data_IF_541459898694
#
_entry.id   IF_541459898694
#
_cell.length_a   1.000
_cell.length_b   1.000
_cell.length_c   1.000
_cell.angle_alpha   90.00
_cell.angle_beta   90.00
_cell.angle_gamma   90.00
#
_symmetry.space_group_name_H-M   'P 1'
#
loop_
_entity.id
_entity.type
_entity.pdbx_description
1 polymer ?
#
# COMPACT_ATOMS: atom_id res chain seq x y z
N UNK A 1 0.83 21.53 1.69
CA UNK A 1 -0.20 19.85 0.73
C UNK A 1 -1.70 20.31 1.33
N UNK A 2 -2.71 19.84 0.11
CA UNK A 2 -3.42 19.05 -0.16
C UNK A 2 -3.73 17.69 -0.14
N UNK A 3 -5.04 17.37 1.38
CA UNK A 3 -4.65 15.65 1.66
C UNK A 3 -6.35 15.38 1.38
N UNK A 4 -6.52 14.34 0.80
CA UNK A 4 -7.71 13.46 0.93
C UNK A 4 -8.00 12.71 1.81
N UNK A 5 -9.08 12.86 2.10
CA UNK A 5 -9.48 12.18 3.83
C UNK A 5 -10.24 10.59 3.16
N UNK A 6 -9.46 9.58 3.03
CA UNK A 6 -10.29 8.44 2.45
C UNK A 6 -10.80 7.38 3.58
N UNK A 7 -11.47 6.86 3.57
CA UNK A 7 -12.25 5.69 4.90
C UNK A 7 -13.64 5.27 4.66
N UNK A 8 -14.00 4.45 5.17
CA UNK A 8 -15.39 3.92 4.96
C UNK A 8 -16.24 5.32 5.44
N UNK A 9 -17.56 5.17 4.45
CA UNK A 9 -18.19 6.15 5.10
C UNK A 9 -19.57 5.09 5.07
N UNK A 10 -19.99 4.20 4.29
CA UNK A 10 -21.16 3.44 4.12
C UNK A 10 -21.55 2.45 5.40
N UNK A 11 -20.35 1.73 5.86
CA UNK A 11 -20.02 0.55 6.70
C UNK A 11 -19.81 1.10 8.29
N UNK A 12 -19.95 2.81 8.15
CA UNK A 12 -19.71 3.36 9.54
C UNK A 12 -20.85 3.55 10.64
N UNK A 13 -20.76 4.02 11.50
CA UNK A 13 -21.98 3.82 12.46
C UNK A 13 -22.60 5.63 12.06
N UNK A 14 -21.62 6.34 12.26
CA UNK A 14 -21.60 7.93 11.99
C UNK A 14 -21.47 8.16 10.72
N UNK A 15 -21.65 7.31 9.75
CA UNK A 15 -20.53 7.27 8.55
C UNK A 15 -19.80 7.92 8.10
N UNK A 16 -18.93 7.71 9.13
CA UNK A 16 -17.52 8.07 8.77
C UNK A 16 -16.98 9.75 9.26
N UNK A 17 -17.97 10.12 9.60
CA UNK A 17 -18.42 12.17 9.68
C UNK A 17 -16.94 12.06 11.09
N UNK A 18 -17.14 10.95 12.22
CA UNK A 18 -16.61 11.57 13.39
C UNK A 18 -14.90 12.04 13.45
N UNK A 19 -14.74 10.80 12.72
CA UNK A 19 -13.06 10.81 12.28
C UNK A 19 -12.73 11.92 11.58
N UNK A 20 -13.22 12.34 10.51
CA UNK A 20 -12.88 13.37 9.58
C UNK A 20 -13.06 14.74 10.48
N UNK A 21 -14.43 14.53 11.15
CA UNK A 21 -14.22 15.94 11.94
C UNK A 21 -13.16 16.27 13.11
N UNK A 22 -12.86 15.18 13.55
CA UNK A 22 -11.64 15.05 14.54
C UNK A 22 -10.45 15.45 13.91
N UNK A 23 -10.08 14.92 12.99
CA UNK A 23 -9.07 15.20 11.94
C UNK A 23 -9.21 16.64 11.55
N UNK A 24 -10.19 17.13 10.66
CA UNK A 24 -10.30 18.69 10.43
C UNK A 24 -10.32 19.53 11.55
N UNK A 25 -10.93 19.72 13.03
CA UNK A 25 -10.74 20.13 13.64
C UNK A 25 -9.56 20.46 14.47
N UNK A 26 -8.51 19.00 14.54
CA UNK A 26 -7.11 19.15 15.52
C UNK A 26 -6.45 19.59 14.70
N UNK A 27 -6.16 19.18 13.49
CA UNK A 27 -5.15 18.98 12.29
C UNK A 27 -5.31 19.71 10.92
N UNK A 28 -6.76 20.79 11.09
CA UNK A 28 -6.98 21.48 10.24
C UNK A 28 -5.73 22.66 9.42
N UNK A 29 -5.01 22.71 10.84
CA UNK A 29 -3.78 23.79 10.32
C UNK A 29 -2.69 22.92 9.55
N UNK A 30 -3.18 21.83 9.33
CA UNK A 30 -1.09 21.16 8.69
C UNK A 30 -1.54 20.91 7.30
N UNK A 31 -2.65 21.02 6.69
CA UNK A 31 -2.99 20.67 5.73
C UNK A 31 -4.15 21.13 4.98
N UNK A 32 -4.33 21.48 3.90
CA UNK A 32 -5.76 21.62 2.87
C UNK A 32 -6.36 20.53 3.33
N UNK A 33 -7.35 19.89 3.86
CA UNK A 33 -7.72 18.81 3.59
C UNK A 33 -9.32 18.48 2.58
N UNK A 34 -9.24 17.57 1.95
CA UNK A 34 -10.53 17.30 0.88
C UNK A 34 -11.27 16.03 0.71
N UNK A 35 -12.58 16.45 1.34
CA UNK A 35 -13.71 15.40 1.67
C UNK A 35 -13.98 14.61 0.63
N UNK A 36 -14.10 13.56 0.71
CA UNK A 36 -15.16 12.72 -0.59
C UNK A 36 -16.17 13.14 -1.36
N UNK A 37 -16.63 13.79 -1.89
CA UNK A 37 -17.88 14.18 -2.77
C UNK A 37 -19.24 13.74 -2.30
N UNK A 38 -19.31 12.99 -1.58
CA UNK A 38 -20.82 12.15 -0.78
C UNK A 38 -20.75 12.99 0.64
N UNK A 39 -19.65 13.87 1.12
CA UNK A 39 -19.06 14.44 2.10
C UNK A 39 -19.55 16.27 1.64
N UNK A 40 -19.62 16.31 0.57
CA UNK A 40 -19.53 18.35 0.35
C UNK A 40 -21.12 18.62 -0.31
N UNK A 41 -21.95 17.97 0.68
CA UNK A 41 -23.83 18.62 -0.10
C UNK A 41 -24.18 19.06 0.78
N UNK A 42 -23.46 20.87 1.27
CA UNK A 42 -24.36 22.22 1.57
C UNK A 42 -25.70 21.97 2.25
N UNK A 43 -25.75 21.98 3.72
CA UNK A 43 -27.02 21.58 4.29
C UNK A 43 -27.82 20.26 4.04
N UNK A 44 -27.38 19.90 3.42
CA UNK A 44 -28.25 18.03 3.32
C UNK A 44 -27.65 16.99 4.17
N UNK A 45 -28.12 16.86 5.34
CA UNK A 45 -28.37 15.51 6.01
C UNK A 45 -28.01 14.30 4.36
N UNK A 46 -27.17 13.96 4.36
CA UNK A 46 -26.58 13.11 3.40
C UNK A 46 -28.11 12.65 2.42
N UNK A 47 -28.54 13.38 1.51
CA UNK A 47 -29.13 13.07 0.62
C UNK A 47 -28.98 11.60 0.11
N UNK A 48 -27.82 10.88 0.06
CA UNK A 48 -27.62 9.31 0.05
C UNK A 48 -28.58 8.54 0.76
N UNK A 49 -28.92 8.79 2.34
CA UNK A 49 -29.27 8.22 3.21
C UNK A 49 -31.01 8.49 3.23
N UNK A 50 -31.99 8.64 2.35
CA UNK A 50 -33.42 8.57 1.78
C UNK A 50 -33.85 7.25 0.72
N UNK A 51 -32.17 7.03 0.23
CA UNK A 51 -32.07 5.54 -0.04
C UNK A 51 -30.91 4.95 0.94
N UNK A 52 -31.54 3.95 2.01
CA UNK A 52 -30.99 3.09 2.81
C UNK A 52 -30.44 1.84 1.81
N UNK A 53 -29.31 2.40 1.70
CA UNK A 53 -28.33 1.30 0.61
C UNK A 53 -27.91 0.47 1.12
N UNK A 54 -28.67 -1.12 2.12
CA UNK A 54 -28.52 -1.95 2.12
C UNK A 54 -28.45 -2.62 1.06
N UNK A 55 -27.37 -2.67 0.04
CA UNK A 55 -27.51 -3.13 -1.24
C UNK A 55 -27.70 -4.64 -1.73
N UNK A 56 -27.78 -5.35 -0.37
CA UNK A 56 -28.49 -6.83 -0.27
C UNK A 56 -29.67 -6.63 -0.27
N UNK A 57 -30.01 -5.83 0.41
CA UNK A 57 -31.64 -5.60 0.10
C UNK A 57 -32.23 -4.99 -1.16
N UNK A 58 -31.34 -4.27 -1.50
CA UNK A 58 -31.74 -3.17 -2.75
C UNK A 58 -31.78 -4.77 -3.96
N UNK A 59 -30.60 -5.47 -3.75
CA UNK A 59 -30.45 -6.65 -5.17
C UNK A 59 -31.82 -7.54 -5.04
N UNK A 60 -31.78 -7.91 -3.46
CA UNK A 60 -32.94 -8.95 -3.13
C UNK A 60 -34.56 -8.38 -3.41
N UNK A 61 -34.60 -6.99 -3.34
CA UNK A 61 -35.71 -6.54 -3.72
C UNK A 61 -35.90 -5.87 -5.40
N UNK A 62 -35.55 -5.27 -5.45
CA UNK A 62 -34.95 -5.54 -7.39
C UNK A 62 -34.83 -6.18 -8.31
N UNK A 63 -34.26 -7.11 -7.73
CA UNK A 63 -33.54 -8.52 -8.61
C UNK A 63 -32.27 -7.74 -9.32
N UNK A 64 -31.62 -8.87 -9.67
CA UNK A 64 -29.88 -8.65 -9.93
C UNK A 64 -30.14 -7.87 -11.37
N UNK A 65 -31.26 -8.24 -12.23
CA UNK A 65 -31.60 -7.49 -13.43
C UNK A 65 -31.83 -5.99 -13.19
N UNK A 66 -32.52 -5.28 -12.43
CA UNK A 66 -32.08 -3.70 -11.81
C UNK A 66 -31.13 -3.38 -10.99
N UNK A 67 -30.25 -4.00 -10.94
CA UNK A 67 -28.96 -3.60 -10.48
C UNK A 67 -28.40 -3.26 -11.76
N UNK A 68 -28.04 -3.77 -12.73
CA UNK A 68 -27.71 -3.60 -14.01
C UNK A 68 -28.26 -2.13 -14.95
N UNK A 69 -29.13 -1.60 -14.07
CA UNK A 69 -29.67 -0.60 -14.56
C UNK A 69 -28.72 0.61 -15.14
N UNK A 70 -28.42 1.11 -16.59
CA UNK A 70 -27.52 1.96 -17.22
C UNK A 70 -27.71 3.06 -16.24
N UNK A 71 -29.05 3.59 -15.70
CA UNK A 71 -29.04 4.81 -14.65
C UNK A 71 -28.17 4.16 -13.39
N UNK A 72 -28.26 3.33 -12.99
CA UNK A 72 -27.24 3.22 -11.70
C UNK A 72 -25.95 3.05 -12.14
N UNK A 73 -25.34 2.57 -12.92
CA UNK A 73 -24.06 1.85 -13.56
C UNK A 73 -23.45 3.61 -13.48
N UNK A 74 -24.20 4.53 -14.55
CA UNK A 74 -24.11 5.84 -14.27
C UNK A 74 -24.24 6.87 -13.20
N UNK A 75 -24.53 6.40 -12.39
CA UNK A 75 -24.32 7.31 -11.14
C UNK A 75 -23.34 6.64 -10.25
N UNK A 76 -23.21 5.70 -10.04
CA UNK A 76 -21.68 5.07 -9.76
C UNK A 76 -20.50 5.59 -10.59
N UNK A 77 -20.14 5.58 -11.69
CA UNK A 77 -19.45 6.20 -12.61
C UNK A 77 -18.70 7.53 -12.24
N UNK A 78 -20.63 8.63 -12.08
CA UNK A 78 -20.33 10.15 -11.75
C UNK A 78 -19.69 10.45 -10.34
N UNK A 79 -20.18 9.09 -8.85
CA UNK A 79 -19.69 9.26 -7.77
C UNK A 79 -18.24 8.89 -7.97
N UNK A 80 -17.40 8.16 -8.86
CA UNK A 80 -16.31 7.38 -9.37
C UNK A 80 -15.68 8.30 -9.79
N UNK A 81 -15.96 9.34 -11.05
CA UNK A 81 -15.59 10.23 -11.22
C UNK A 81 -15.35 11.39 -10.69
N UNK A 82 -15.93 11.76 -9.81
CA UNK A 82 -16.22 12.72 -8.63
C UNK A 82 -14.80 12.88 -7.83
N UNK A 83 -15.23 11.47 -6.65
CA UNK A 83 -13.95 11.06 -5.96
C UNK A 83 -12.72 11.07 -6.44
N UNK A 84 -12.20 10.69 -7.61
CA UNK A 84 -10.93 10.54 -8.39
C UNK A 84 -10.51 11.96 -8.91
N UNK A 85 -11.60 12.67 -9.53
CA UNK A 85 -11.36 13.90 -9.35
C UNK A 85 -10.79 15.31 -8.73
N UNK A 86 -11.26 14.55 -7.47
CA UNK A 86 -11.21 15.32 -5.99
C UNK A 86 -9.47 14.95 -5.79
N UNK A 87 -9.27 13.53 -6.12
CA UNK A 87 -8.23 12.67 -5.52
C UNK A 87 -6.88 13.22 -6.37
N UNK A 88 -6.93 13.73 -7.66
CA UNK A 88 -6.09 14.31 -8.78
C UNK A 88 -5.82 15.75 -8.31
N UNK A 89 -6.63 16.59 -7.72
CA UNK A 89 -6.20 17.86 -7.15
C UNK A 89 -5.30 17.69 -6.21
N UNK A 90 -5.31 16.29 -4.83
CA UNK A 90 -4.41 16.62 -4.02
C UNK A 90 -2.92 16.32 -4.32
N UNK A 91 -2.26 16.31 -3.01
CA UNK A 91 -0.89 15.78 -3.14
C UNK A 91 -0.69 14.38 -2.27
N UNK A 92 -1.35 14.09 -1.34
CA UNK A 92 -1.65 13.56 -0.63
C UNK A 92 -2.88 12.81 -0.28
N UNK A 93 -2.89 11.01 0.21
CA UNK A 93 -4.49 10.56 0.95
C UNK A 93 -4.23 10.06 2.12
N UNK A 94 -4.74 10.62 3.25
CA UNK A 94 -4.59 10.08 4.24
C UNK A 94 -6.02 8.99 4.45
N UNK A 95 -5.35 7.89 4.43
CA UNK A 95 -6.24 6.37 4.74
C UNK A 95 -6.79 6.16 6.35
N UNK A 96 -7.77 6.24 6.66
CA UNK A 96 -8.60 5.45 7.85
C UNK A 96 -8.63 3.86 7.43
N UNK A 97 -7.92 3.04 7.76
CA UNK A 97 -8.06 1.27 7.86
C UNK A 97 -8.44 1.07 9.51
N UNK A 98 -9.65 1.02 9.56
CA UNK A 98 -10.15 0.81 10.77
C UNK A 98 -11.11 -0.68 10.41
N UNK A 99 -11.75 -1.31 11.93
CA UNK A 99 -12.73 -2.62 11.44
C UNK A 99 -13.68 -2.37 9.94
N UNK A 100 -14.02 -1.39 10.16
CA UNK A 100 -14.51 -1.33 8.90
C UNK A 100 -13.99 -0.82 7.28
N UNK A 101 -13.61 -1.86 6.98
CA UNK A 101 -13.59 -1.72 5.59
C UNK A 101 -13.89 -1.93 4.24
N UNK A 102 -14.03 -1.01 3.16
CA UNK A 102 -15.02 -0.69 2.08
C UNK A 102 -13.97 -0.93 0.88
N UNK A 103 -14.21 -1.67 -0.17
CA UNK A 103 -13.89 -1.44 -1.55
C UNK A 103 -13.67 -0.15 -2.36
N UNK A 104 -14.18 0.66 -1.81
CA UNK A 104 -14.26 2.08 -2.11
C UNK A 104 -12.33 2.63 -1.86
N UNK A 105 -12.52 2.50 -0.40
CA UNK A 105 -10.93 2.90 0.13
C UNK A 105 -10.02 2.29 -0.29
N UNK A 106 -10.01 0.88 -0.54
CA UNK A 106 -8.98 0.57 -1.49
C UNK A 106 -8.76 0.94 -2.51
N UNK A 107 -9.72 1.17 -3.55
CA UNK A 107 -10.08 1.84 -5.16
C UNK A 107 -9.64 3.09 -4.71
N UNK A 108 -9.76 3.85 -3.91
CA UNK A 108 -8.94 5.11 -3.54
C UNK A 108 -7.94 5.07 -3.53
N UNK A 109 -6.88 4.30 -2.15
CA UNK A 109 -5.94 3.91 -2.43
C UNK A 109 -5.30 3.73 -3.35
N UNK A 110 -5.32 2.70 -4.38
CA UNK A 110 -4.42 2.17 -5.40
C UNK A 110 -4.92 3.01 -6.68
N UNK A 111 -5.61 4.08 -6.83
CA UNK A 111 -5.46 5.18 -6.95
C UNK A 111 -4.49 5.95 -6.70
N UNK A 112 -4.43 6.55 -5.95
CA UNK A 112 -3.34 7.37 -5.41
C UNK A 112 -2.11 7.06 -5.36
N UNK A 113 -2.12 5.53 -5.16
CA UNK A 113 -0.85 5.00 -5.49
C UNK A 113 -0.36 4.62 -7.17
N UNK A 114 -0.80 4.63 -7.84
CA UNK A 114 -0.37 4.46 -9.09
C UNK A 114 -0.67 5.93 -9.76
N UNK A 115 -1.31 7.30 -9.09
CA UNK A 115 -0.55 8.39 -9.47
C UNK A 115 0.24 9.25 -9.00
N UNK A 116 1.21 8.37 -8.28
CA UNK A 116 2.69 9.02 -7.03
C UNK A 116 2.28 9.80 -6.31
N UNK A 117 1.08 9.59 -5.48
CA UNK A 117 0.55 10.68 -4.87
C UNK A 117 1.03 10.01 -3.34
N UNK A 118 1.37 10.82 -2.52
CA UNK A 118 2.02 10.45 -0.92
C UNK A 118 0.74 9.88 -0.29
N UNK A 119 0.85 8.26 0.24
CA UNK A 119 -0.23 7.69 1.03
C UNK A 119 0.41 7.34 2.57
N UNK A 120 -0.69 7.77 3.19
CA UNK A 120 -0.80 7.98 4.86
C UNK A 120 -1.67 6.74 5.02
N UNK A 121 -1.31 5.92 5.85
CA UNK A 121 -2.22 4.49 6.76
C UNK A 121 -2.45 4.80 7.95
N UNK A 122 -3.72 5.53 8.25
CA UNK A 122 -3.64 5.47 10.42
C UNK A 122 -4.46 3.79 10.21
N UNK A 123 -3.51 2.92 11.16
CA UNK A 123 -4.53 2.03 11.40
C UNK A 123 -5.40 2.15 12.81
N UNK A 124 -6.83 2.01 12.55
CA UNK A 124 -7.25 2.27 13.59
C UNK A 124 -8.35 1.58 14.03
N UNK A 125 -7.43 0.97 15.57
CA UNK A 125 -8.64 -0.39 16.05
C UNK A 125 -8.21 -1.90 15.25
N UNK A 126 -7.05 -1.98 14.53
CA UNK A 126 -7.12 -3.20 13.70
C UNK A 126 -5.80 -4.10 14.36
N UNK A 127 -6.09 -5.32 14.71
CA UNK A 127 -4.76 -6.07 14.83
C UNK A 127 -3.35 -5.88 13.84
N UNK A 128 -2.24 -5.89 12.90
CA UNK A 128 -1.66 -5.63 12.58
C UNK A 128 -1.60 -6.90 11.67
N UNK A 129 -2.16 -7.85 12.00
CA UNK A 129 -1.88 -9.23 11.10
C UNK A 129 -3.76 -8.97 10.19
N UNK A 130 -4.31 -8.64 10.55
CA UNK A 130 -5.71 -8.38 10.06
C UNK A 130 -5.20 -7.34 8.84
N UNK A 131 -4.33 -6.43 8.65
CA UNK A 131 -4.56 -6.01 8.02
C UNK A 131 -3.90 -6.20 6.81
N UNK A 132 -4.71 -5.95 5.49
CA UNK A 132 -4.64 -6.22 3.92
C UNK A 132 -3.05 -6.14 3.78
N UNK A 133 -2.06 -7.27 3.45
CA UNK A 133 -0.86 -6.54 2.62
C UNK A 133 -1.03 -5.79 1.46
N UNK A 134 -1.90 -5.51 0.52
CA UNK A 134 -1.52 -5.21 -0.13
C UNK A 134 -1.88 -2.97 -0.16
N UNK A 135 -2.41 -3.16 0.88
CA UNK A 135 -2.81 -1.63 1.79
C UNK A 135 -1.49 -1.39 2.64
N UNK A 136 -0.63 -1.90 3.18
CA UNK A 136 0.58 -1.83 3.37
C UNK A 136 1.95 -1.86 1.92
N UNK A 137 1.44 -2.12 0.92
CA UNK A 137 2.24 -2.30 -0.16
C UNK A 137 2.68 -0.76 -0.79
N UNK A 138 1.25 -0.70 -0.62
CA UNK A 138 0.65 0.77 -1.11
C UNK A 138 1.00 2.16 0.04
N UNK A 139 1.43 2.01 1.04
CA UNK A 139 1.43 2.83 2.41
C UNK A 139 2.97 3.95 2.28
N UNK A 140 3.50 5.15 1.53
CA UNK A 140 4.62 5.84 1.45
C UNK A 140 4.70 5.86 3.18
N UNK A 141 3.69 5.45 4.50
CA UNK A 141 3.71 5.92 5.37
C UNK A 141 2.73 5.02 6.52
N UNK A 142 2.76 4.64 7.77
CA UNK A 142 1.88 3.74 8.54
C UNK A 142 1.81 4.14 9.94
N UNK A 143 0.81 5.04 10.91
CA UNK A 143 0.02 5.54 11.76
C UNK A 143 -0.73 4.66 12.22
N UNK A 144 -0.24 4.24 13.54
CA UNK A 144 -1.25 3.47 14.96
C UNK A 144 -2.03 4.69 15.82
N UNK A 145 -1.83 6.61 15.18
CA UNK A 145 -2.07 6.99 16.40
C UNK A 145 -2.52 8.38 15.60
N UNK A 146 -3.81 9.30 15.69
CA UNK A 146 -3.73 10.62 14.89
C UNK A 146 -2.66 11.60 15.50
N UNK A 147 -2.16 11.24 16.95
CA UNK A 147 -0.83 12.30 17.37
C UNK A 147 0.79 11.93 16.67
N UNK A 148 0.32 11.34 15.62
CA UNK A 148 1.38 11.04 14.83
C UNK A 148 1.71 11.89 13.61
N UNK A 149 0.45 12.21 13.31
CA UNK A 149 0.23 12.51 11.70
C UNK A 149 1.05 14.32 12.06
N UNK A 150 1.06 15.22 12.53
CA UNK A 150 1.78 15.68 12.19
C UNK A 150 3.49 15.84 12.00
N UNK A 151 4.46 14.56 12.21
CA UNK A 151 5.26 13.91 11.74
C UNK A 151 5.40 13.58 10.40
N UNK A 152 4.23 12.28 10.29
CA UNK A 152 3.85 12.17 9.23
C UNK A 152 3.63 12.78 7.85
N UNK A 153 3.36 14.23 8.11
CA UNK A 153 2.96 15.26 7.16
C UNK A 153 4.32 15.99 6.48
N UNK A 154 5.09 15.96 7.85
CA UNK A 154 6.55 16.92 7.48
C UNK A 154 7.11 15.61 6.74
N UNK A 155 7.27 14.84 6.80
CA UNK A 155 7.82 13.95 6.40
C UNK A 155 6.98 13.68 4.63
N UNK A 156 6.03 13.58 4.51
CA UNK A 156 5.01 13.74 3.27
C UNK A 156 5.85 15.06 2.51
N UNK A 157 5.45 16.26 3.03
CA UNK A 157 6.28 17.46 2.67
C UNK A 157 7.12 17.40 1.97
N UNK A 158 8.48 16.91 2.83
CA UNK A 158 10.03 16.93 2.53
C UNK A 158 9.90 15.91 1.22
N UNK A 159 8.93 14.59 0.84
CA UNK A 159 9.06 13.78 -0.11
C UNK A 159 8.83 14.20 -1.40
N UNK A 160 7.39 15.39 -1.37
CA UNK A 160 6.52 15.99 -2.17
C UNK A 160 7.64 17.18 -2.81
N UNK A 161 8.16 17.99 -1.94
CA UNK A 161 8.96 18.99 -2.27
C UNK A 161 10.75 18.58 -3.16
N UNK A 162 11.12 17.11 -2.23
CA UNK A 162 12.25 16.80 -3.17
C UNK A 162 12.35 16.22 -4.01
N UNK A 163 10.90 16.08 -5.01
CA UNK A 163 11.05 15.49 -6.02
C UNK A 163 11.46 13.66 -5.82
N UNK A 164 11.53 13.59 -4.64
CA UNK A 164 12.17 12.06 -4.32
C UNK A 164 11.15 10.97 -5.35
N UNK A 165 11.41 10.62 -6.18
CA UNK A 165 10.59 9.43 -6.65
C UNK A 165 10.59 8.49 -5.70
N UNK A 166 9.55 7.85 -5.37
CA UNK A 166 8.79 7.03 -4.02
C UNK A 166 9.79 6.03 -3.86
N UNK A 167 10.29 5.87 -2.26
CA UNK A 167 11.45 4.86 -2.16
C UNK A 167 10.19 3.94 -2.43
N UNK A 168 10.26 3.32 -3.75
CA UNK A 168 9.54 1.78 -3.74
C UNK A 168 9.25 1.06 -2.56
N UNK A 169 7.80 0.42 -2.55
CA UNK A 169 8.18 -0.47 -1.33
C UNK A 169 8.80 -1.35 -1.06
N UNK A 170 9.46 -1.92 -2.13
CA UNK A 170 10.65 -2.52 -2.25
C UNK A 170 12.12 -1.92 -1.92
N UNK A 171 12.23 -0.70 -1.83
CA UNK A 171 13.91 -0.18 -1.16
C UNK A 171 13.17 0.14 0.08
N UNK A 172 11.95 0.30 0.63
CA UNK A 172 11.64 0.95 2.35
C UNK A 172 12.08 -0.75 2.51
N UNK A 173 11.25 -1.82 2.11
CA UNK A 173 11.70 -3.32 2.61
C UNK A 173 13.13 -3.55 2.74
N UNK A 174 13.93 -3.00 1.94
CA UNK A 174 15.16 -3.43 1.82
C UNK A 174 16.08 -2.67 2.51
N UNK A 175 15.67 -1.12 3.37
CA UNK A 175 16.25 -0.31 3.92
C UNK A 175 16.25 -0.95 5.34
N UNK A 176 14.55 -1.27 5.65
CA UNK A 176 13.86 -1.66 7.18
C UNK A 176 14.95 -2.88 7.07
N UNK A 177 15.08 -3.59 6.47
CA UNK A 177 15.66 -5.35 6.97
C UNK A 177 17.42 -5.08 6.87
N UNK A 178 17.67 -4.25 6.43
CA UNK A 178 19.53 -3.95 6.27
C UNK A 178 19.39 -3.04 7.75
N UNK A 179 19.01 -2.59 8.02
CA UNK A 179 18.91 -1.57 9.30
C UNK A 179 19.02 -2.68 10.63
N UNK A 180 17.67 -3.54 10.77
CA UNK A 180 17.35 -4.63 11.59
C UNK A 180 18.67 -5.71 11.53
N UNK A 181 19.10 -6.18 10.41
CA UNK A 181 20.12 -6.97 10.11
C UNK A 181 21.78 -6.61 10.81
N UNK A 182 22.07 -5.47 10.59
CA UNK A 182 23.27 -4.74 10.54
C UNK A 182 23.12 -4.90 12.40
N UNK A 183 22.12 -4.16 13.03
CA UNK A 183 22.20 -4.67 14.40
C UNK A 183 22.33 -5.47 15.26
N UNK A 184 22.02 -6.65 14.65
CA UNK A 184 22.39 -8.20 15.12
C UNK A 184 23.31 -8.53 14.60
N UNK A 185 24.25 -8.09 13.88
CA UNK A 185 25.88 -7.80 13.80
C UNK A 185 25.67 -9.56 12.58
N UNK A 186 24.94 -9.46 11.86
CA UNK A 186 24.99 -10.43 10.28
C UNK A 186 26.26 -9.72 9.55
N UNK A 187 26.44 -8.76 9.70
CA UNK A 187 27.48 -8.04 8.77
C UNK A 187 28.65 -7.70 9.46
N UNK A 188 28.91 -7.74 10.96
CA UNK A 188 29.99 -6.92 11.47
C UNK A 188 30.94 -7.42 11.10
N UNK A 189 31.30 -8.34 9.95
CA UNK A 189 32.34 -9.13 9.48
C UNK A 189 32.69 -8.90 8.00
N UNK A 190 31.52 -8.51 8.02
CA UNK A 190 31.81 -8.17 5.96
C UNK A 190 32.59 -7.01 5.57
N UNK A 191 33.60 -7.16 4.47
CA UNK A 191 33.94 -6.20 4.20
C UNK A 191 33.65 -4.79 3.67
N UNK A 192 34.24 -3.70 3.51
CA UNK A 192 33.40 -2.35 2.73
C UNK A 192 32.81 -2.64 1.73
N UNK A 193 31.05 -2.14 1.73
CA UNK A 193 30.27 -2.71 0.81
C UNK A 193 31.04 -2.24 -0.93
N UNK A 194 31.63 -1.38 -0.98
CA UNK A 194 32.97 -1.03 -1.98
C UNK A 194 34.11 -2.45 -2.71
N UNK A 195 33.88 -3.19 -1.90
CA UNK A 195 35.08 -4.24 -1.72
C UNK A 195 34.52 -5.63 -1.98
N UNK A 196 33.06 -5.91 -1.79
CA UNK A 196 32.32 -7.03 -1.81
C UNK A 196 32.78 -7.56 -2.98
N UNK A 197 32.29 -6.46 -4.01
CA UNK A 197 32.10 -7.31 -5.43
C UNK A 197 33.85 -8.04 -5.81
N UNK A 198 34.41 -7.90 -5.19
CA UNK A 198 36.34 -8.46 -5.31
C UNK A 198 36.46 -9.13 -4.23
N UNK A 199 35.67 -9.59 -2.93
CA UNK A 199 35.54 -10.31 -2.42
C UNK A 199 34.88 -11.79 -2.56
N UNK A 200 35.61 -12.43 -3.86
CA UNK A 200 35.02 -14.04 -3.89
C UNK A 200 34.45 -14.91 -3.26
N UNK A 201 34.42 -14.31 -2.07
CA UNK A 201 33.47 -16.05 -0.99
C UNK A 201 32.36 -15.10 -0.93
N UNK A 202 31.78 -14.00 -0.90
CA UNK A 202 30.94 -12.93 0.16
C UNK A 202 29.46 -13.73 -1.01
N UNK A 203 29.25 -13.15 -1.71
CA UNK A 203 28.46 -13.00 -2.82
C UNK A 203 27.73 -14.28 -3.34
N UNK A 204 28.96 -15.53 -3.33
CA UNK A 204 28.26 -16.82 -3.58
C UNK A 204 28.07 -17.66 -1.94
N UNK A 205 28.17 -17.10 -1.15
CA UNK A 205 27.61 -17.67 0.29
C UNK A 205 26.56 -16.76 0.25
N UNK A 206 25.86 -15.91 0.09
CA UNK A 206 24.86 -15.48 0.28
C UNK A 206 23.59 -15.56 -1.01
N UNK A 207 24.05 -16.29 -1.89
CA UNK A 207 23.13 -16.55 -3.26
C UNK A 207 23.15 -18.34 -2.39
N UNK A 208 24.06 -18.29 -1.60
CA UNK A 208 23.81 -20.05 -1.42
C UNK A 208 22.64 -20.10 -0.11
N UNK A 209 22.89 -19.15 0.71
CA UNK A 209 21.80 -18.83 1.64
C UNK A 209 20.10 -18.84 0.75
N UNK A 210 20.31 -17.97 -0.09
CA UNK A 210 18.82 -17.56 -0.45
C UNK A 210 18.35 -18.91 -1.54
N UNK A 211 19.32 -19.59 -2.08
CA UNK A 211 19.15 -20.77 -2.71
C UNK A 211 18.68 -21.76 -0.95
N UNK A 212 18.95 -22.09 -0.26
CA UNK A 212 18.92 -22.71 1.32
C UNK A 212 16.87 -22.94 1.01
N UNK A 213 16.88 -21.46 1.62
CA UNK A 213 15.51 -21.02 1.97
C UNK A 213 14.70 -21.57 0.72
N UNK A 214 14.56 -21.39 -0.33
CA UNK A 214 14.13 -21.98 -1.66
C UNK A 214 13.87 -23.15 -1.52
N UNK A 215 14.90 -23.99 -1.05
CA UNK A 215 14.78 -25.80 -1.14
C UNK A 215 14.18 -26.00 0.02
N UNK A 216 14.26 -25.28 0.95
CA UNK A 216 13.04 -25.83 2.19
C UNK A 216 12.21 -25.02 2.01
N UNK A 217 11.50 -24.41 1.19
CA UNK A 217 10.10 -23.92 0.74
C UNK A 217 9.87 -25.04 -0.62
N UNK A 218 10.63 -25.58 -1.40
CA UNK A 218 10.11 -26.59 -2.37
C UNK A 218 9.66 -28.30 -1.36
N UNK A 219 10.58 -28.28 -0.10
CA UNK A 219 10.40 -29.15 0.37
C UNK A 219 8.73 -28.77 1.52
N UNK A 220 8.83 -28.14 2.02
CA UNK A 220 7.51 -27.81 2.56
C UNK A 220 6.57 -27.87 1.87
N UNK A 221 6.15 -27.15 0.15
CA UNK A 221 5.14 -27.59 -0.26
C UNK A 221 5.01 -29.34 -0.84
N UNK A 222 6.27 -30.36 -0.73
CA UNK A 222 6.30 -31.53 -1.11
C UNK A 222 5.32 -32.35 0.08
N UNK A 223 5.46 -31.15 1.47
CA UNK A 223 4.67 -31.94 2.73
C UNK A 223 3.18 -31.20 2.92
N UNK A 224 2.06 -30.54 1.58
CA UNK A 224 1.56 -29.75 2.07
C UNK A 224 1.28 -28.90 3.44
N UNK A 225 2.76 -28.45 3.52
CA UNK A 225 3.03 -27.46 4.46
C UNK A 225 2.88 -26.23 3.95
N UNK A 226 1.70 -25.62 4.22
CA UNK A 226 1.21 -23.79 3.18
C UNK A 226 2.05 -23.24 4.25
N UNK A 227 1.87 -23.20 5.72
CA UNK A 227 2.69 -22.37 6.58
C UNK A 227 3.89 -21.97 6.49
N UNK A 228 4.50 -23.24 6.52
CA UNK A 228 5.95 -23.24 6.24
C UNK A 228 6.46 -22.91 5.29
N UNK A 229 5.67 -23.00 4.15
CA UNK A 229 5.98 -22.73 2.59
C UNK A 229 5.88 -21.24 2.30
N UNK A 230 5.00 -20.47 3.06
CA UNK A 230 5.03 -19.16 2.97
C UNK A 230 6.07 -18.55 3.53
N UNK A 231 6.69 -19.16 5.15
CA UNK A 231 7.70 -18.54 6.04
C UNK A 231 8.87 -18.72 5.61
N UNK A 232 9.27 -19.89 4.41
CA UNK A 232 10.72 -19.64 3.64
C UNK A 232 10.37 -19.13 2.33
N UNK A 233 9.43 -18.64 1.81
CA UNK A 233 8.95 -17.51 0.98
C UNK A 233 9.66 -15.91 1.22
N UNK A 234 8.93 -15.77 2.75
CA UNK A 234 9.28 -14.72 3.58
C UNK A 234 10.64 -14.46 3.64
N UNK A 235 11.30 -15.75 3.93
CA UNK A 235 13.03 -15.73 4.24
C UNK A 235 14.28 -15.33 3.29
N UNK A 236 13.15 -15.92 2.34
CA UNK A 236 13.98 -15.95 0.46
C UNK A 236 14.12 -14.24 -0.05
N UNK A 237 12.99 -13.53 0.29
CA UNK A 237 12.69 -12.37 0.34
C UNK A 237 13.71 -11.28 0.83
N UNK A 238 13.90 -11.78 2.35
CA UNK A 238 14.03 -11.29 3.21
C UNK A 238 15.62 -11.14 3.01
N UNK A 239 16.67 -12.07 2.73
CA UNK A 239 17.61 -12.58 2.36
C UNK A 239 18.00 -11.69 1.33
N UNK A 240 17.43 -11.85 -0.20
CA UNK A 240 17.81 -11.09 -0.68
C UNK A 240 17.71 -9.45 -0.75
N UNK A 241 16.59 -8.84 0.02
CA UNK A 241 16.45 -7.38 0.70
C UNK A 241 18.09 -6.94 1.38
N UNK A 242 18.56 -8.41 1.72
CA UNK A 242 19.78 -7.52 3.08
C UNK A 242 20.79 -7.71 2.05
N UNK A 243 21.00 -8.92 0.89
CA UNK A 243 22.41 -9.22 0.14
C UNK A 243 22.17 -7.65 -0.80
N UNK A 244 21.00 -7.01 -1.30
CA UNK A 244 21.18 -6.13 -1.92
C UNK A 244 21.29 -4.78 -1.21
N UNK A 245 20.91 -4.58 0.08
CA UNK A 245 21.10 -3.84 0.70
C UNK A 245 22.81 -3.39 1.53
N UNK A 246 23.12 -4.60 1.47
CA UNK A 246 24.34 -4.99 1.94
C UNK A 246 25.39 -4.55 0.87
N UNK A 247 25.19 -4.59 -0.30
CA UNK A 247 25.88 -4.06 -1.16
C UNK A 247 26.04 -2.52 -1.83
N UNK A 248 24.74 -1.56 -0.38
CA UNK A 248 24.68 -0.50 -1.27
C UNK A 248 23.84 -0.52 -3.12
N UNK A 249 23.48 -1.43 -2.95
CA UNK A 249 22.70 -1.69 -4.83
C UNK A 249 21.44 -1.35 -4.62
N UNK A 250 20.87 -0.57 -4.02
CA UNK A 250 19.00 -0.65 -3.52
C UNK A 250 18.62 0.43 -5.04
N UNK A 251 19.33 1.29 -5.30
CA UNK A 251 18.66 2.17 -6.32
C UNK A 251 18.68 1.47 -8.20
N UNK A 252 20.18 0.73 -8.05
CA UNK A 252 20.68 -0.12 -8.88
C UNK A 252 19.62 -0.95 -8.98
N UNK A 253 19.48 -1.89 -8.13
CA UNK A 253 18.43 -3.35 -8.16
C UNK A 253 17.30 -2.62 -8.74
N UNK A 254 16.49 -1.73 -8.10
CA UNK A 254 15.09 -0.94 -8.34
C UNK A 254 15.27 -0.97 -10.37
N UNK A 255 16.14 0.14 -10.18
CA UNK A 255 16.21 -0.02 -11.90
C UNK A 255 16.30 -1.32 -13.06
N UNK A 256 17.10 -1.79 -12.26
CA UNK A 256 17.20 -3.15 -12.93
C UNK A 256 16.01 -4.12 -13.05
N UNK A 257 15.36 -3.89 -11.61
CA UNK A 257 13.56 -4.28 -12.05
C UNK A 257 12.76 -3.60 -12.77
N UNK A 258 12.45 -2.65 -12.68
CA UNK A 258 11.79 -1.84 -13.54
C UNK A 258 11.99 -1.98 -14.89
N UNK A 259 12.92 -2.36 -15.47
CA UNK A 259 13.77 -2.53 -16.90
C UNK A 259 13.12 -4.08 -17.08
N UNK A 260 13.07 -4.82 -16.32
CA UNK A 260 12.67 -6.36 -16.17
C UNK A 260 11.47 -6.19 -16.28
N UNK A 261 10.65 -5.60 -15.32
CA UNK A 261 9.17 -5.68 -15.70
C UNK A 261 8.26 -5.21 -17.00
N UNK A 262 9.46 -3.70 -17.05
CA UNK A 262 8.77 -3.58 -18.85
C UNK A 262 9.20 -4.07 -19.92
N UNK A 263 10.38 -5.06 -19.99
CA UNK A 263 10.46 -6.00 -20.64
C UNK A 263 9.38 -7.11 -20.54
N UNK A 264 9.29 -7.57 -19.54
CA UNK A 264 8.27 -8.83 -19.10
C UNK A 264 6.68 -8.22 -20.08
N UNK A 265 6.30 -7.32 -19.52
CA UNK A 265 4.96 -6.56 -20.25
C UNK A 265 5.31 -6.68 -21.82
N UNK A 266 6.30 -6.57 -22.07
CA UNK A 266 6.30 -6.71 -23.87
C UNK A 266 6.04 -8.47 -24.62
N UNK A 267 6.39 -9.31 -23.81
CA UNK A 267 6.81 -10.70 -23.67
C UNK A 267 5.58 -11.33 -23.83
N UNK A 268 5.61 -12.34 -25.08
CA UNK A 268 4.14 -13.46 -25.56
C UNK A 268 4.50 -13.99 -24.12
N UNK A 269 3.03 -14.54 -23.98
CA UNK A 269 2.70 -15.51 -22.75
C UNK A 269 3.50 -16.70 -23.06
N UNK A 270 4.33 -16.67 -21.64
CA UNK A 270 5.42 -18.06 -21.41
C UNK A 270 6.05 -17.79 -22.39
N UNK A 271 6.55 -16.78 -23.31
CA UNK A 271 7.72 -17.38 -24.48
C UNK A 271 7.85 -18.51 -25.08
N UNK A 272 6.09 -19.07 -25.34
CA UNK A 272 5.90 -20.30 -25.84
C UNK A 272 6.26 -21.30 -25.25
N UNK A 273 6.51 -21.25 -23.67
CA UNK A 273 7.01 -22.76 -22.88
C UNK A 273 5.57 -23.23 -22.62
N UNK A 274 5.46 -24.78 -22.23
CA UNK A 274 4.53 -25.02 -20.85
C UNK A 274 4.56 -24.52 -19.78
N UNK A 275 5.36 -24.23 -19.17
CA UNK A 275 5.80 -24.36 -18.20
C UNK A 275 6.85 -23.32 -17.95
#
# INVERSE_FOLDING_TARGET
>A
MRVYLAGPIQVCRDLGIGWRETVLKEYGELAEFVLPGNFNVEGTTIKCLELDFNLREIVEEMGYDAFLDEDFMYALDDIKGSDLSLLDTCDAILVRYGPEVSGGTFGELTYAWSEDKYTIIWIDDVAVEDINWWAISCADDIMFSLDALPSAFQEAQISIDGACSRHNSLARIVDLHFGDTSDRGFHDKDPDPADIWDDTGIIPRWIALAHSELSEALEAHRVDDRDNFMEELADLFIRLADTIGAMNATDEFITALDNKTAKNKKRPRLHGKRY
#
